data_IF_765868487115
#
_entry.id   IF_765868487115
#
_cell.length_a   1.000
_cell.length_b   1.000
_cell.length_c   1.000
_cell.angle_alpha   90.00
_cell.angle_beta   90.00
_cell.angle_gamma   90.00
#
_symmetry.space_group_name_H-M   'P 1'
#
loop_
_entity.id
_entity.type
_entity.pdbx_description
1 polymer ?
#
# COMPACT_ATOMS: atom_id res chain seq x y z
N UNK A 1 3.67 -18.11 7.59
CA UNK A 1 3.55 -17.40 8.67
C UNK A 1 2.09 -16.37 8.60
N UNK A 2 1.13 -16.66 9.69
CA UNK A 2 0.00 -15.93 9.63
C UNK A 2 0.41 -14.64 10.08
N UNK A 3 0.10 -13.60 9.25
CA UNK A 3 -0.02 -12.25 10.04
C UNK A 3 -0.20 -12.51 11.31
N UNK A 4 0.59 -11.88 12.05
CA UNK A 4 0.11 -11.97 13.72
C UNK A 4 -0.51 -10.83 14.26
N UNK A 5 -1.71 -10.63 14.73
CA UNK A 5 -2.39 -9.61 14.68
C UNK A 5 -1.51 -8.13 15.41
N UNK A 6 -0.21 -8.47 15.78
CA UNK A 6 0.47 -7.22 16.62
C UNK A 6 1.47 -6.45 15.46
N UNK A 7 1.24 -7.01 14.07
CA UNK A 7 2.14 -6.07 12.81
C UNK A 7 0.42 -5.21 12.65
N UNK A 8 -0.89 -4.98 12.47
CA UNK A 8 -1.61 -4.40 12.27
C UNK A 8 -1.55 -2.84 12.91
N UNK A 9 -0.90 -2.44 11.81
CA UNK A 9 -1.11 -0.55 11.96
C UNK A 9 -1.50 -0.25 11.72
N UNK A 10 -2.54 0.11 10.70
CA UNK A 10 -3.63 0.65 10.38
C UNK A 10 -4.81 1.18 11.64
N UNK A 11 -4.93 -0.42 12.19
CA UNK A 11 -6.03 -0.46 13.31
C UNK A 11 -5.42 0.48 14.71
N UNK A 12 -3.86 0.16 14.42
CA UNK A 12 -3.34 1.40 16.01
C UNK A 12 -2.92 2.59 15.97
N UNK A 13 -3.32 3.02 14.66
CA UNK A 13 -2.98 4.85 14.17
C UNK A 13 -3.68 5.14 13.50
N UNK A 14 -5.32 4.99 13.58
CA UNK A 14 -5.98 4.90 12.38
C UNK A 14 -6.24 6.73 11.80
N UNK A 15 -5.37 7.71 12.68
CA UNK A 15 -5.50 9.02 12.11
C UNK A 15 -4.12 8.82 10.97
N UNK A 16 -3.16 8.41 11.20
CA UNK A 16 -2.33 8.65 9.73
C UNK A 16 -2.20 9.20 8.63
N UNK A 17 -2.10 9.84 7.79
CA UNK A 17 -2.46 9.83 6.28
C UNK A 17 -2.51 8.65 5.43
N UNK A 18 -1.44 8.01 5.64
CA UNK A 18 -1.62 6.79 4.20
C UNK A 18 -2.91 5.80 4.79
N UNK A 19 -3.12 5.27 6.16
CA UNK A 19 -4.71 4.80 6.61
C UNK A 19 -5.83 5.55 6.33
N UNK A 20 -5.83 6.93 6.33
CA UNK A 20 -7.41 7.31 5.72
C UNK A 20 -6.96 7.68 4.29
N UNK A 21 -6.26 7.08 3.38
CA UNK A 21 -6.29 7.15 2.33
C UNK A 21 -6.67 5.37 1.44
N UNK A 22 -6.24 4.41 2.12
CA UNK A 22 -7.00 3.36 2.15
C UNK A 22 -8.59 2.81 2.41
N UNK A 23 -8.64 3.67 3.60
CA UNK A 23 -10.44 4.33 3.65
C UNK A 23 -11.60 4.37 2.76
N UNK A 24 -10.09 6.02 1.95
CA UNK A 24 -10.93 6.69 0.95
C UNK A 24 -11.31 5.23 -0.46
N UNK A 25 -10.45 4.57 -0.39
CA UNK A 25 -10.50 3.61 -1.44
C UNK A 25 -11.55 2.20 -1.30
N UNK A 26 -11.41 2.04 0.00
CA UNK A 26 -12.28 0.84 0.79
C UNK A 26 -13.59 1.62 1.01
N UNK A 27 -14.62 2.91 1.24
CA UNK A 27 -15.59 3.48 1.01
C UNK A 27 -15.65 3.81 -0.48
N UNK A 28 -14.94 3.24 -1.41
CA UNK A 28 -15.58 4.18 -2.70
C UNK A 28 -17.17 4.05 -3.08
N UNK A 29 -17.92 4.93 -3.68
CA UNK A 29 -19.29 4.16 -3.90
C UNK A 29 -19.59 3.79 -5.13
N UNK A 30 -19.54 2.53 -5.22
CA UNK A 30 -20.24 1.43 -6.20
C UNK A 30 -21.83 1.64 -6.36
N UNK A 31 -22.74 1.71 -6.00
CA UNK A 31 -24.03 2.04 -5.80
C UNK A 31 -24.61 2.05 -7.32
N UNK A 32 -24.29 3.17 -8.19
CA UNK A 32 -24.75 3.01 -9.23
C UNK A 32 -23.52 2.86 -10.28
N UNK A 33 -22.62 2.06 -9.91
CA UNK A 33 -21.35 1.68 -11.24
C UNK A 33 -21.42 0.42 -11.32
N UNK A 34 -22.38 0.52 -12.41
CA UNK A 34 -22.34 -1.10 -13.50
C UNK A 34 -21.19 -1.13 -14.58
N UNK A 35 -20.56 -2.18 -14.92
CA UNK A 35 -19.43 -2.38 -15.61
C UNK A 35 -19.51 -3.53 -15.37
N UNK A 36 -19.87 -3.79 -17.60
CA UNK A 36 -19.97 -5.16 -18.05
C UNK A 36 -18.75 -6.24 -17.85
N UNK A 37 -17.81 -5.76 -17.99
CA UNK A 37 -16.68 -6.48 -17.40
C UNK A 37 -16.49 -7.11 -16.22
N UNK A 38 -17.00 -6.17 -15.47
CA UNK A 38 -17.15 -7.17 -13.40
C UNK A 38 -18.65 -7.63 -13.56
N UNK A 39 -19.49 -7.57 -14.53
CA UNK A 39 -20.67 -7.99 -14.20
C UNK A 39 -20.88 -9.55 -15.25
N UNK A 40 -19.84 -9.52 -16.42
CA UNK A 40 -19.24 -11.08 -16.95
C UNK A 40 -18.12 -11.83 -16.49
N UNK A 41 -17.53 -11.48 -15.19
CA UNK A 41 -16.34 -12.15 -14.76
C UNK A 41 -16.80 -13.66 -14.63
N UNK A 42 -15.99 -14.37 -15.36
CA UNK A 42 -16.92 -16.11 -15.24
C UNK A 42 -16.10 -16.49 -14.07
N UNK A 43 -16.79 -17.26 -13.43
CA UNK A 43 -16.54 -17.78 -12.36
C UNK A 43 -16.48 -17.53 -11.10
N UNK A 44 -16.91 -16.28 -11.19
CA UNK A 44 -16.68 -15.16 -9.75
C UNK A 44 -17.96 -15.33 -8.87
N UNK A 45 -17.96 -15.00 -8.11
CA UNK A 45 -19.10 -15.06 -6.45
C UNK A 45 -19.36 -13.19 -6.89
N UNK A 46 -20.20 -12.91 -5.99
CA UNK A 46 -20.55 -11.50 -5.66
C UNK A 46 -19.89 -10.79 -5.42
N UNK A 47 -18.64 -10.90 -4.72
CA UNK A 47 -17.35 -10.31 -3.53
C UNK A 47 -16.66 -10.16 -4.64
N UNK A 48 -16.75 -11.31 -5.45
CA UNK A 48 -15.38 -10.52 -6.69
C UNK A 48 -15.85 -9.78 -7.69
N UNK A 49 -17.11 -9.91 -7.73
CA UNK A 49 -17.60 -8.92 -8.76
C UNK A 49 -17.94 -6.99 -7.98
N UNK A 50 -18.14 -7.20 -6.60
CA UNK A 50 -18.09 -6.02 -5.85
C UNK A 50 -16.34 -5.62 -6.33
N UNK A 51 -15.82 -6.28 -5.78
CA UNK A 51 -14.09 -5.98 -5.61
C UNK A 51 -13.83 -5.37 -7.13
N UNK A 52 -13.80 -6.30 -8.39
CA UNK A 52 -14.22 -5.86 -9.15
C UNK A 52 -14.74 -4.45 -9.69
N UNK A 53 -15.72 -3.98 -8.89
CA UNK A 53 -16.29 -2.95 -9.44
C UNK A 53 -15.48 -1.69 -8.36
N UNK A 54 -14.62 -2.11 -7.45
CA UNK A 54 -14.44 -1.17 -6.35
C UNK A 54 -12.93 -0.69 -7.50
N UNK A 55 -12.26 -1.46 -7.89
CA UNK A 55 -11.11 -1.30 -8.40
C UNK A 55 -11.51 -0.50 -9.70
N UNK A 56 -12.32 -0.68 -10.59
CA UNK A 56 -12.21 -0.15 -11.97
C UNK A 56 -13.23 1.61 -11.29
N UNK A 57 -14.17 1.68 -10.11
CA UNK A 57 -14.26 2.95 -9.98
C UNK A 57 -12.91 3.46 -9.62
N UNK A 58 -12.10 3.33 -8.85
CA UNK A 58 -11.08 3.87 -8.03
C UNK A 58 -9.71 3.90 -9.42
N UNK A 59 -9.74 3.18 -10.36
CA UNK A 59 -8.91 3.77 -11.31
C UNK A 59 -9.77 4.67 -12.17
N UNK A 60 -11.51 5.12 -12.18
CA UNK A 60 -11.60 5.87 -13.22
C UNK A 60 -11.85 7.41 -12.32
N UNK A 61 -11.42 7.41 -11.06
CA UNK A 61 -11.32 8.40 -10.19
C UNK A 61 -9.82 8.92 -10.47
N UNK A 62 -8.84 7.65 -10.42
CA UNK A 62 -7.54 8.31 -10.88
C UNK A 62 -7.19 8.56 -12.20
N UNK A 63 -7.87 8.53 -13.27
CA UNK A 63 -7.79 9.08 -14.32
C UNK A 63 -8.16 10.20 -14.96
N UNK A 64 -9.30 11.18 -13.78
CA UNK A 64 -9.32 12.34 -13.75
C UNK A 64 -7.90 13.44 -12.87
N UNK A 65 -7.04 12.60 -12.43
CA UNK A 65 -5.52 13.26 -12.16
C UNK A 65 -5.23 13.45 -13.00
N UNK A 66 -3.77 14.39 -12.35
CA UNK A 66 -2.74 14.64 -13.65
C UNK A 66 -1.18 14.21 -12.87
N UNK A 67 -0.02 14.27 -13.07
CA UNK A 67 1.27 14.33 -13.04
C UNK A 67 1.31 13.56 -11.69
N UNK A 68 1.86 14.25 -10.93
CA UNK A 68 2.82 13.65 -9.07
C UNK A 68 1.11 13.02 -8.67
N UNK A 69 0.02 13.81 -8.44
CA UNK A 69 -1.14 13.36 -7.92
C UNK A 69 -1.56 12.06 -8.44
N UNK A 70 -1.27 11.88 -9.85
CA UNK A 70 -2.57 10.28 -9.83
C UNK A 70 -1.29 9.69 -9.65
N UNK A 71 0.12 9.87 -10.02
CA UNK A 71 1.77 8.72 -9.72
C UNK A 71 1.20 8.58 -8.37
N UNK A 72 1.13 9.38 -7.53
CA UNK A 72 0.82 9.15 -5.24
C UNK A 72 -0.70 8.32 -5.15
N UNK A 73 -1.85 8.83 -5.58
CA UNK A 73 -2.76 8.18 -5.80
C UNK A 73 -2.66 7.04 -6.84
N UNK A 74 -2.20 6.64 -7.62
CA UNK A 74 -1.50 5.03 -8.01
C UNK A 74 -0.74 4.12 -6.85
N UNK A 75 0.37 5.03 -5.95
CA UNK A 75 1.15 3.78 -4.92
C UNK A 75 0.25 3.53 -4.47
N UNK A 76 -1.13 4.29 -3.89
CA UNK A 76 -2.06 4.24 -2.65
C UNK A 76 -2.92 2.66 -3.01
N UNK A 77 -3.16 2.85 -4.80
CA UNK A 77 -4.15 2.03 -5.44
C UNK A 77 -3.32 0.66 -5.73
N UNK A 78 -2.38 0.98 -5.49
CA UNK A 78 -1.72 -0.71 -6.49
C UNK A 78 -1.04 -1.85 -4.83
N UNK A 79 -0.87 -0.33 -3.36
CA UNK A 79 -1.12 -1.24 -2.61
C UNK A 79 -1.95 -2.26 -1.81
N UNK A 80 -3.37 -1.09 -2.01
CA UNK A 80 -4.93 -1.17 -1.55
C UNK A 80 -5.17 -2.39 -2.74
N UNK A 81 -4.73 -2.37 -3.79
CA UNK A 81 -4.95 -4.08 -4.82
C UNK A 81 -4.26 -5.09 -4.07
N UNK A 82 -3.04 -4.75 -3.84
CA UNK A 82 -2.42 -5.87 -3.37
C UNK A 82 -3.41 -6.67 -1.99
N UNK A 83 -3.31 -5.47 -1.13
CA UNK A 83 -3.83 -6.16 0.08
C UNK A 83 -5.75 -6.75 -0.07
N UNK A 84 -5.99 -6.31 -0.66
CA UNK A 84 -7.96 -6.78 -1.27
C UNK A 84 -7.90 -8.15 -2.15
N UNK A 85 -6.09 -8.48 -2.56
CA UNK A 85 -6.19 -9.43 -3.49
C UNK A 85 -5.35 -10.94 -2.77
N UNK A 86 -4.32 -10.31 -1.46
CA UNK A 86 -4.08 -10.82 -0.86
C UNK A 86 -5.12 -11.65 0.65
N UNK A 87 -5.60 -10.73 1.04
CA UNK A 87 -7.46 -11.14 1.60
C UNK A 87 -8.03 -11.75 1.54
N UNK A 88 -8.43 -11.80 0.15
CA UNK A 88 -9.48 -12.65 -0.46
C UNK A 88 -9.37 -13.98 -0.71
N UNK A 89 -7.92 -14.16 -2.04
CA UNK A 89 -7.62 -14.95 -2.19
C UNK A 89 -6.45 -15.74 -1.82
N UNK A 90 -5.57 -15.03 -0.55
CA UNK A 90 -4.20 -15.86 -0.26
C UNK A 90 -4.46 -16.55 0.97
N UNK A 91 -4.94 -15.42 1.74
CA UNK A 91 -5.69 -16.13 3.21
C UNK A 91 -4.09 -16.61 4.26
N UNK A 92 -3.19 -16.14 4.29
CA UNK A 92 -1.73 -16.76 5.07
C UNK A 92 -1.12 -18.48 4.50
N UNK A 93 -1.97 -18.26 3.25
CA UNK A 93 -1.33 -19.92 2.54
C UNK A 93 -0.93 -19.92 1.03
N UNK A 94 0.45 -20.81 0.66
CA UNK A 94 0.76 -20.61 -1.16
C UNK A 94 -0.45 -21.20 -1.86
N UNK A 95 -0.75 -20.22 -2.25
CA UNK A 95 -1.94 -20.32 -3.64
C UNK A 95 -2.57 -21.11 -3.44
N UNK A 96 -3.82 -20.67 -2.85
CA UNK A 96 -5.00 -21.51 -3.08
C UNK A 96 -5.96 -21.44 -4.33
N UNK A 97 -5.40 -21.94 -5.65
CA UNK A 97 -6.11 -22.59 -6.73
C UNK A 97 -7.19 -21.68 -7.59
N UNK A 98 -7.08 -20.03 -7.83
CA UNK A 98 -7.77 -18.57 -8.48
C UNK A 98 -6.74 -18.03 -8.88
N UNK A 99 -5.99 -18.58 -9.63
CA UNK A 99 -5.42 -18.29 -10.34
C UNK A 99 -5.86 -16.93 -11.70
N UNK A 100 -7.55 -17.83 -11.63
CA UNK A 100 -7.67 -17.35 -13.15
C UNK A 100 -8.12 -15.56 -12.91
N UNK A 101 -9.21 -15.94 -11.21
CA UNK A 101 -9.88 -14.59 -10.79
C UNK A 101 -8.98 -13.00 -10.62
N UNK A 102 -7.83 -13.56 -9.60
CA UNK A 102 -6.48 -12.67 -9.97
C UNK A 102 -6.06 -12.08 -11.10
N UNK A 103 -5.93 -13.13 -11.72
CA UNK A 103 -5.04 -12.95 -13.03
C UNK A 103 -6.11 -11.53 -14.07
N UNK A 104 -7.88 -11.97 -13.82
CA UNK A 104 -8.57 -11.17 -14.90
C UNK A 104 -8.47 -9.96 -14.11
N UNK A 105 -8.61 -9.60 -12.91
CA UNK A 105 -8.72 -8.32 -12.10
C UNK A 105 -6.99 -7.53 -12.41
N UNK A 106 -6.25 -8.22 -12.35
CA UNK A 106 -4.91 -7.26 -13.39
C UNK A 106 -4.98 -6.97 -14.21
N UNK A 107 -5.77 -7.73 -15.50
CA UNK A 107 -5.81 -8.34 -16.68
C UNK A 107 -6.55 -6.43 -16.85
N UNK A 108 -7.48 -6.29 -15.88
CA UNK A 108 -8.71 -5.21 -16.10
C UNK A 108 -8.27 -3.84 -15.90
N UNK A 109 -6.95 -4.02 -15.02
CA UNK A 109 -6.35 -2.63 -14.37
C UNK A 109 -5.47 -2.31 -15.18
N UNK A 110 -4.23 -3.61 -16.34
CA UNK A 110 -3.37 -3.16 -17.11
C UNK A 110 -4.35 -2.82 -18.36
N UNK A 111 -5.24 -3.26 -18.49
CA UNK A 111 -6.62 -2.37 -19.78
C UNK A 111 -6.63 -1.36 -19.56
N UNK A 112 -7.43 -1.00 -18.37
CA UNK A 112 -7.61 0.74 -17.76
C UNK A 112 -6.45 1.57 -17.74
N UNK A 113 -4.96 0.90 -17.30
CA UNK A 113 -4.15 1.77 -17.47
C UNK A 113 -3.74 2.28 -19.03
N UNK A 114 -3.64 1.10 -19.76
CA UNK A 114 -3.62 1.18 -21.53
C UNK A 114 -4.15 2.27 -22.02
N UNK A 115 -5.72 1.84 -22.14
CA UNK A 115 -6.88 2.84 -22.60
C UNK A 115 -6.87 4.18 -22.14
N UNK A 116 -6.71 4.62 -20.50
CA UNK A 116 -7.37 5.51 -20.19
C UNK A 116 -5.91 6.55 -20.26
N UNK A 117 -4.73 6.19 -20.05
CA UNK A 117 -3.61 6.92 -20.24
C UNK A 117 -3.13 6.89 -18.14
N UNK A 118 -3.35 6.38 -17.70
CA UNK A 118 -3.24 6.08 -16.28
C UNK A 118 -2.27 5.56 -15.79
N UNK A 119 -1.11 6.68 -14.91
CA UNK A 119 0.34 6.10 -14.61
C UNK A 119 -0.02 4.54 -13.88
N UNK A 120 1.49 4.46 -14.99
CA UNK A 120 1.95 2.49 -14.85
C UNK A 120 1.94 2.31 -13.20
N UNK A 121 2.11 3.32 -12.46
CA UNK A 121 2.61 2.78 -10.34
C UNK A 121 0.80 2.11 -10.41
N UNK A 122 0.01 2.36 -10.94
CA UNK A 122 -1.39 1.62 -10.82
C UNK A 122 -1.40 0.29 -11.25
N UNK A 123 -0.31 0.12 -11.57
CA UNK A 123 -0.67 -1.77 -12.36
C UNK A 123 -0.53 -2.70 -10.89
N UNK A 124 0.34 -2.49 -10.54
CA UNK A 124 0.82 -3.14 -9.40
C UNK A 124 1.91 -4.84 -9.42
N UNK A 125 2.13 -4.97 -8.83
CA UNK A 125 3.54 -6.69 -9.12
C UNK A 125 2.21 -8.05 -9.08
N UNK A 126 1.74 -8.24 -10.32
CA UNK A 126 0.76 -9.43 -10.18
C UNK A 126 1.66 -10.97 -10.37
N UNK A 127 2.63 -10.77 -10.30
CA UNK A 127 3.87 -11.75 -9.74
C UNK A 127 4.51 -12.07 -8.47
N UNK A 128 4.00 -10.76 -7.58
CA UNK A 128 4.64 -10.72 -6.31
C UNK A 128 4.30 -12.05 -5.55
N UNK A 129 3.99 -11.51 -4.23
CA UNK A 129 3.71 -12.57 -3.52
C UNK A 129 3.38 -11.93 -2.03
N UNK A 130 2.06 -12.30 -2.04
CA UNK A 130 1.95 -11.54 -0.11
C UNK A 130 2.86 -10.81 0.44
N UNK A 131 3.86 -11.19 0.97
CA UNK A 131 5.06 -11.33 2.19
C UNK A 131 5.08 -10.15 1.46
N UNK A 132 5.79 -10.06 0.03
CA UNK A 132 6.50 -8.92 -0.61
C UNK A 132 5.62 -7.74 -1.18
N UNK A 133 4.15 -8.04 -1.13
CA UNK A 133 3.15 -6.91 -1.24
C UNK A 133 2.98 -6.04 0.09
N UNK A 134 2.95 -7.25 1.24
CA UNK A 134 3.23 -6.38 2.56
C UNK A 134 4.49 -5.42 2.91
N UNK A 135 5.66 -6.23 2.37
CA UNK A 135 6.73 -5.21 3.16
C UNK A 135 7.08 -3.34 1.90
N UNK A 136 6.37 -3.70 0.92
CA UNK A 136 6.42 -3.08 -0.05
C UNK A 136 5.39 -1.52 0.80
N UNK A 137 3.94 -2.07 1.10
CA UNK A 137 2.88 -1.13 1.66
C UNK A 137 3.24 -0.46 2.79
N UNK A 138 3.46 -1.64 3.34
CA UNK A 138 4.53 -0.65 4.86
C UNK A 138 5.62 0.11 5.24
N UNK A 139 6.08 -0.36 4.13
CA UNK A 139 7.33 0.19 4.12
C UNK A 139 7.05 2.46 3.29
N UNK A 140 6.02 2.05 2.23
CA UNK A 140 5.67 3.17 1.62
C UNK A 140 4.71 4.08 2.84
N UNK A 141 3.77 2.93 3.50
CA UNK A 141 3.07 3.79 4.13
C UNK A 141 4.02 4.59 5.16
N UNK A 142 4.98 4.05 6.00
CA UNK A 142 6.05 4.84 6.28
C UNK A 142 6.51 6.23 5.95
N UNK A 143 7.31 6.00 4.62
CA UNK A 143 6.99 7.28 3.84
C UNK A 143 6.31 8.42 3.59
N UNK A 144 4.99 7.96 3.76
CA UNK A 144 3.62 8.84 3.70
C UNK A 144 3.48 9.24 5.08
N UNK A 145 3.42 8.78 6.10
CA UNK A 145 3.26 9.11 7.65
C UNK A 145 4.42 9.38 8.02
N UNK A 146 5.80 9.42 8.12
CA UNK A 146 6.67 10.18 7.96
C UNK A 146 6.99 11.31 9.11
N UNK A 147 6.42 12.41 8.58
CA UNK A 147 6.12 13.66 8.89
C UNK A 147 5.31 13.71 10.04
N UNK A 148 4.42 12.75 10.07
CA UNK A 148 3.44 12.46 11.40
C UNK A 148 4.01 11.62 12.68
N UNK A 149 5.14 11.01 12.44
CA UNK A 149 5.50 9.74 13.44
C UNK A 149 6.58 10.90 14.17
N UNK A 150 5.74 11.61 15.32
CA UNK A 150 6.44 12.24 16.32
C UNK A 150 5.60 11.86 17.52
N UNK A 151 6.48 12.30 18.96
CA UNK A 151 5.87 12.23 20.22
C UNK A 151 5.49 13.43 20.70
N UNK A 152 5.71 14.56 20.22
CA UNK A 152 4.76 16.23 20.83
C UNK A 152 3.67 15.68 21.42
N UNK A 153 3.86 16.33 22.50
CA UNK A 153 2.35 16.00 23.22
C UNK A 153 1.61 14.98 23.42
N UNK A 154 1.86 13.76 22.93
CA UNK A 154 1.22 12.39 23.11
C UNK A 154 1.95 11.89 24.09
N UNK A 155 0.94 11.13 24.27
CA UNK A 155 1.04 9.88 26.05
C UNK A 155 2.30 9.44 26.01
N UNK A 156 3.08 8.89 26.63
CA UNK A 156 4.05 8.18 26.50
C UNK A 156 3.76 6.36 25.94
N UNK A 157 2.59 5.80 25.69
CA UNK A 157 2.16 5.18 25.58
C UNK A 157 1.77 5.17 23.82
N UNK A 158 1.57 6.29 23.53
CA UNK A 158 1.24 6.24 22.05
C UNK A 158 2.99 6.38 21.28
N UNK A 159 3.83 7.13 21.72
CA UNK A 159 5.03 6.82 21.78
C UNK A 159 6.12 5.92 21.42
N UNK A 160 5.84 4.94 22.38
CA UNK A 160 5.91 3.55 22.04
C UNK A 160 5.98 2.60 20.99
N UNK A 161 4.39 3.55 20.88
CA UNK A 161 3.91 1.85 19.77
C UNK A 161 4.61 3.06 18.46
N UNK A 162 4.82 4.22 18.45
CA UNK A 162 5.76 4.93 17.16
C UNK A 162 7.03 4.24 17.30
N UNK A 163 7.61 4.06 18.54
CA UNK A 163 9.01 3.00 18.11
C UNK A 163 8.86 2.12 17.82
N UNK A 164 7.94 1.09 18.19
CA UNK A 164 7.58 0.01 17.68
C UNK A 164 7.34 -0.26 16.07
N UNK A 165 7.01 0.25 15.93
CA UNK A 165 6.31 0.46 14.14
C UNK A 165 7.35 0.77 13.57
N UNK A 166 8.42 2.11 13.90
CA UNK A 166 9.69 2.24 13.33
C UNK A 166 10.75 1.22 13.09
N UNK A 167 10.84 0.69 14.48
CA UNK A 167 11.46 -1.04 14.87
C UNK A 167 11.48 -1.70 13.83
N UNK A 168 9.83 -2.24 13.40
CA UNK A 168 9.35 -3.15 12.52
C UNK A 168 9.96 -2.52 11.19
N UNK A 169 9.57 -1.39 10.60
CA UNK A 169 10.34 -1.02 9.33
C UNK A 169 11.38 -0.81 9.26
N UNK A 170 12.32 -0.99 9.91
CA UNK A 170 13.58 -0.73 10.02
C UNK A 170 14.85 -1.99 9.11
N UNK A 171 14.16 -2.91 9.12
CA UNK A 171 14.58 -3.87 7.99
C UNK A 171 14.31 -4.49 6.99
N UNK A 172 13.21 -3.63 7.12
CA UNK A 172 12.48 -3.22 5.43
C UNK A 172 13.05 -2.26 4.83
N UNK A 173 13.16 -0.86 5.35
CA UNK A 173 13.93 0.47 4.94
C UNK A 173 15.28 -0.47 4.68
N UNK A 174 16.08 -0.64 5.56
CA UNK A 174 17.29 -1.27 5.29
C UNK A 174 17.52 -2.15 3.96
N UNK A 175 16.96 -3.27 4.10
CA UNK A 175 16.83 -3.97 2.63
C UNK A 175 16.19 -3.57 1.25
N UNK A 176 15.64 -2.62 1.34
CA UNK A 176 15.01 -1.36 0.12
C UNK A 176 16.01 -0.69 -0.47
N UNK A 177 16.52 0.11 0.87
CA UNK A 177 17.27 1.19 0.47
C UNK A 177 18.43 0.67 -0.04
N UNK A 178 19.39 -0.19 0.77
CA UNK A 178 20.60 -1.09 0.40
C UNK A 178 20.95 -1.31 -1.19
N UNK A 179 19.49 -1.90 -1.66
CA UNK A 179 19.37 -2.25 -3.14
C UNK A 179 19.43 -1.23 -4.15
N UNK A 180 18.73 -0.01 -3.63
CA UNK A 180 18.16 1.40 -4.47
C UNK A 180 18.08 2.38 -4.28
N UNK A 181 19.36 2.87 -3.23
CA UNK A 181 19.78 3.94 -2.76
C UNK A 181 21.58 4.16 -3.12
N UNK A 182 21.75 4.90 -4.21
CA UNK A 182 23.54 5.52 -4.00
C UNK A 182 23.29 6.58 -3.08
N UNK A 183 23.66 6.87 -1.82
CA UNK A 183 23.44 8.08 -1.12
C UNK A 183 21.66 8.39 -0.94
N UNK A 184 21.71 9.28 -1.35
CA UNK A 184 20.23 10.01 -1.82
C UNK A 184 19.62 9.78 -3.07
N UNK A 185 20.63 9.32 -4.06
CA UNK A 185 19.95 9.28 -5.28
C UNK A 185 19.65 7.83 -5.17
N UNK A 186 18.10 7.69 -6.31
CA UNK A 186 17.61 6.71 -6.10
C UNK A 186 18.07 5.67 -7.95
N UNK A 187 18.02 4.73 -7.51
CA UNK A 187 18.88 3.83 -8.52
C UNK A 187 17.43 3.41 -10.04
N UNK A 188 17.93 3.80 -11.34
CA UNK A 188 17.08 3.77 -11.91
C UNK A 188 16.21 2.76 -12.06
N UNK A 189 16.40 1.38 -11.60
CA UNK A 189 15.54 -0.03 -11.27
C UNK A 189 14.51 -0.02 -10.78
N UNK A 190 15.00 1.11 -9.25
CA UNK A 190 13.80 0.52 -8.03
C UNK A 190 12.57 1.64 -8.51
N UNK A 191 11.59 0.88 -7.43
CA UNK A 191 10.45 1.65 -7.52
C UNK A 191 10.73 3.05 -6.99
N UNK A 192 10.47 4.46 -8.01
CA UNK A 192 10.11 5.27 -7.99
C UNK A 192 9.04 5.89 -6.71
N UNK A 193 8.44 4.82 -5.74
CA UNK A 193 8.02 5.25 -4.40
C UNK A 193 8.80 5.19 -3.41
N UNK A 194 10.34 4.59 -3.54
CA UNK A 194 11.48 4.40 -2.81
C UNK A 194 11.80 6.19 -2.58
N UNK A 195 12.04 6.18 -1.09
CA UNK A 195 12.67 7.66 -0.77
C UNK A 195 14.08 7.19 -0.29
N UNK A 196 15.13 7.80 -0.36
CA UNK A 196 16.62 7.12 -0.57
C UNK A 196 17.09 8.56 0.64
N UNK A 197 16.04 9.65 0.65
CA UNK A 197 17.00 10.58 1.34
C UNK A 197 17.26 10.39 2.77
N UNK A 198 18.39 10.98 3.31
CA UNK A 198 18.58 10.54 4.94
C UNK A 198 17.71 10.83 5.78
N UNK A 199 17.11 11.95 5.59
CA UNK A 199 15.75 12.26 6.81
C UNK A 199 14.83 10.93 7.00
N UNK A 200 14.78 10.02 6.01
CA UNK A 200 14.03 8.81 6.34
C UNK A 200 14.89 7.44 6.96
N UNK A 201 16.25 8.02 7.46
CA UNK A 201 16.72 6.70 8.34
C UNK A 201 15.54 6.11 9.70
N UNK A 202 15.41 4.87 9.45
CA UNK A 202 14.52 4.28 10.85
C UNK A 202 15.25 4.53 11.97
N UNK A 203 16.53 4.64 12.10
CA UNK A 203 17.50 4.31 13.12
C UNK A 203 17.61 5.54 14.13
N UNK A 204 17.72 6.79 13.15
CA UNK A 204 17.76 7.90 13.70
C UNK A 204 16.32 8.61 14.04
N UNK A 205 15.39 8.29 13.17
CA UNK A 205 13.70 8.39 13.87
C UNK A 205 13.41 7.55 15.04
N UNK A 206 14.09 6.35 15.43
CA UNK A 206 14.23 5.61 17.02
C UNK A 206 14.74 6.08 17.77
N UNK A 207 16.05 6.57 16.99
CA UNK A 207 16.75 7.83 18.38
C UNK A 207 15.81 8.93 18.77
N UNK A 208 15.68 9.30 17.62
CA UNK A 208 14.77 10.48 18.19
C UNK A 208 13.42 10.31 19.03
N UNK A 209 13.21 9.65 18.86
CA UNK A 209 11.53 9.36 19.40
C UNK A 209 11.85 8.69 21.05
N UNK A 210 13.03 8.15 20.87
CA UNK A 210 13.41 7.54 22.50
C UNK A 210 13.66 8.25 23.58
N UNK A 211 14.79 9.39 22.77
CA UNK A 211 15.11 10.74 23.54
C UNK A 211 13.83 11.41 24.12
N UNK A 212 12.68 11.68 23.63
CA UNK A 212 11.90 12.61 23.89
C UNK A 212 10.94 11.82 25.64
N UNK A 213 11.51 10.51 24.96
CA UNK A 213 11.00 9.99 26.80
C UNK A 213 11.64 10.42 27.89
N UNK A 214 12.77 11.26 28.07
CA UNK A 214 13.52 11.79 29.23
C UNK A 214 12.79 12.97 29.77
N UNK A 215 11.66 12.83 30.05
CA UNK A 215 11.28 13.64 31.35
C UNK A 215 10.30 12.88 32.24
#
# INVERSE_FOLDING_TARGET
MPLSEENNWEKLFPNLPAYKKYKELDNVDIKDYNHEKCDKLAKSDDGDKILCKQILKNLSILKDKKGEEQARGCYYFQNWLHEKINEKYYNGKNQSSKDYITNKLFDFVAEDISTNGINRACSGNSFGIPKTWKEGKDLYDYFENFEHIECKDSAKDECQKYVKYVTYIDPIYYNKTSRCCDGEELEPHCNSSTKCEYKYNTKELVDKLKNNFKY
#
